data_IF_539360954247
#
_entry.id   IF_539360954247
#
_cell.length_a   1.000
_cell.length_b   1.000
_cell.length_c   1.000
_cell.angle_alpha   90.00
_cell.angle_beta   90.00
_cell.angle_gamma   90.00
#
_symmetry.space_group_name_H-M   'P 1'
#
loop_
_entity.id
_entity.type
_entity.pdbx_description
1 polymer ?
#
# COMPACT_ATOMS: atom_id res chain seq x y z
N UNK A 1 -11.40 -31.53 -12.55
CA UNK A 1 -10.63 -30.19 -12.32
C UNK A 1 -11.09 -28.93 -10.99
N UNK A 2 -12.20 -29.12 -11.03
CA UNK A 2 -12.91 -28.72 -9.94
C UNK A 2 -12.76 -28.57 -8.47
N UNK A 3 -11.80 -29.84 -7.64
CA UNK A 3 -11.73 -30.41 -6.18
C UNK A 3 -10.25 -28.83 -6.40
N UNK A 4 -9.73 -28.71 -6.98
CA UNK A 4 -7.78 -27.52 -7.30
C UNK A 4 -8.97 -26.26 -6.89
N UNK A 5 -9.67 -25.78 -7.74
CA UNK A 5 -10.63 -24.85 -7.26
C UNK A 5 -10.58 -24.00 -5.78
N UNK A 6 -11.08 -25.36 -4.97
CA UNK A 6 -12.22 -24.89 -3.91
C UNK A 6 -10.94 -25.16 -2.72
N UNK A 7 -9.83 -25.63 -2.84
CA UNK A 7 -8.83 -25.83 -1.91
C UNK A 7 -7.82 -24.27 -1.85
N UNK A 8 -8.22 -23.30 -3.02
CA UNK A 8 -7.67 -22.35 -3.34
C UNK A 8 -8.09 -20.89 -2.72
N UNK A 9 -9.39 -21.21 -2.72
CA UNK A 9 -10.55 -20.35 -2.48
C UNK A 9 -10.63 -20.27 -0.63
N UNK A 10 -10.68 -21.46 -0.30
CA UNK A 10 -10.27 -21.65 1.03
C UNK A 10 -9.28 -21.28 1.78
N UNK A 11 -7.96 -21.46 1.54
CA UNK A 11 -7.03 -20.38 1.45
C UNK A 11 -6.84 -19.08 1.90
N UNK A 12 -7.62 -18.62 0.89
CA UNK A 12 -7.79 -16.95 1.13
C UNK A 12 -8.89 -16.39 1.82
N UNK A 13 -9.68 -17.06 1.87
CA UNK A 13 -11.14 -17.27 2.54
C UNK A 13 -10.08 -17.09 4.74
N UNK A 14 -9.46 -18.25 4.29
CA UNK A 14 -9.23 -18.34 5.96
C UNK A 14 -7.99 -17.10 6.34
N UNK A 15 -7.04 -16.67 5.52
CA UNK A 15 -6.75 -15.23 5.74
C UNK A 15 -7.51 -14.34 6.03
N UNK A 16 -8.94 -14.27 4.81
CA UNK A 16 -9.67 -12.81 5.71
C UNK A 16 -10.58 -12.96 6.95
N UNK A 17 -10.62 -14.59 7.27
CA UNK A 17 -11.63 -14.73 8.42
C UNK A 17 -10.68 -14.54 9.70
N UNK A 18 -9.15 -14.45 9.88
CA UNK A 18 -8.57 -13.68 11.11
C UNK A 18 -8.37 -12.48 11.52
N UNK A 19 -8.56 -11.66 10.37
CA UNK A 19 -8.88 -9.97 10.92
C UNK A 19 -10.23 -9.33 11.34
N UNK A 20 -11.01 -10.02 11.22
CA UNK A 20 -12.16 -9.75 11.41
C UNK A 20 -12.26 -9.00 12.95
N UNK A 21 -11.77 -8.77 13.73
CA UNK A 21 -11.79 -8.13 15.17
C UNK A 21 -12.96 -6.92 15.43
N UNK A 22 -14.21 -7.43 14.76
CA UNK A 22 -15.26 -6.08 15.36
C UNK A 22 -14.98 -5.20 16.80
N UNK A 23 -14.79 -3.96 16.58
CA UNK A 23 -15.23 -3.17 17.24
C UNK A 23 -16.49 -2.51 16.92
N UNK A 24 -17.67 -3.42 17.37
CA UNK A 24 -18.70 -2.70 17.90
C UNK A 24 -19.42 -1.89 18.79
N UNK A 25 -18.73 -0.60 18.78
CA UNK A 25 -19.84 0.51 19.38
C UNK A 25 -21.42 0.28 19.40
N UNK A 26 -21.90 -0.25 19.95
CA UNK A 26 -23.40 0.42 20.36
C UNK A 26 -23.72 1.98 20.80
N UNK A 27 -24.23 2.16 19.33
CA UNK A 27 -25.37 3.31 19.05
C UNK A 27 -26.53 3.01 19.14
N UNK A 28 -27.56 3.65 20.62
CA UNK A 28 -28.86 3.04 20.31
C UNK A 28 -29.83 4.60 19.70
N UNK A 29 -30.41 4.52 19.06
CA UNK A 29 -31.48 5.54 18.69
C UNK A 29 -31.44 5.94 16.97
N UNK A 30 -32.45 5.12 16.40
CA UNK A 30 -33.07 6.11 15.47
C UNK A 30 -33.11 5.46 13.87
N UNK A 31 -34.30 5.15 13.67
CA UNK A 31 -34.59 4.84 11.83
C UNK A 31 -33.80 4.08 11.16
N UNK A 32 -34.39 2.87 11.05
CA UNK A 32 -34.09 2.18 9.76
C UNK A 32 -33.45 2.24 8.35
N UNK A 33 -32.25 2.22 8.45
CA UNK A 33 -31.57 2.13 7.42
C UNK A 33 -30.48 0.84 7.31
N UNK A 34 -31.04 -0.31 6.47
CA UNK A 34 -29.83 -1.73 6.41
C UNK A 34 -28.53 -1.10 6.15
N UNK A 35 -27.95 -0.68 7.03
CA UNK A 35 -26.51 -0.76 6.91
C UNK A 35 -25.87 -1.90 6.87
N UNK A 36 -25.29 -2.12 5.58
CA UNK A 36 -24.12 -2.87 4.79
C UNK A 36 -22.91 -2.80 6.18
N UNK A 37 -23.15 -3.52 6.61
CA UNK A 37 -21.85 -3.59 7.50
C UNK A 37 -20.40 -3.92 6.36
N UNK A 38 -20.06 -2.64 6.55
CA UNK A 38 -18.64 -2.55 5.70
C UNK A 38 -17.46 -3.48 6.48
N UNK A 39 -17.08 -4.27 5.78
CA UNK A 39 -15.75 -4.96 6.38
C UNK A 39 -14.65 -4.51 5.95
N UNK A 40 -14.67 -2.86 5.34
CA UNK A 40 -13.87 -1.53 5.06
C UNK A 40 -12.69 -1.94 5.99
N UNK A 41 -10.97 -1.60 5.07
CA UNK A 41 -10.08 -1.15 5.71
C UNK A 41 -10.33 0.52 6.27
N UNK A 42 -10.83 0.27 7.17
CA UNK A 42 -10.76 1.84 8.14
C UNK A 42 -9.02 1.90 8.69
N UNK A 43 -8.46 3.34 7.71
CA UNK A 43 -7.74 4.42 7.76
C UNK A 43 -7.67 5.31 7.29
N UNK A 44 -6.74 6.37 8.10
CA UNK A 44 -6.85 7.51 7.71
C UNK A 44 -5.69 8.08 6.48
N UNK A 45 -4.69 6.77 6.34
CA UNK A 45 -4.16 7.04 5.23
C UNK A 45 -3.95 5.27 4.65
N UNK A 46 -4.35 5.21 3.15
CA UNK A 46 -3.28 3.89 3.24
C UNK A 46 -2.28 3.99 2.19
N UNK A 47 -1.01 3.44 2.58
CA UNK A 47 0.01 3.06 1.65
C UNK A 47 0.24 2.41 0.74
N UNK A 48 0.44 1.97 -0.89
CA UNK A 48 0.55 0.87 -1.78
C UNK A 48 1.56 0.81 -1.60
N UNK A 49 2.31 -0.55 -1.60
CA UNK A 49 3.26 -0.42 -2.10
C UNK A 49 3.52 -2.26 -2.95
N UNK A 50 4.52 -2.24 -4.24
CA UNK A 50 4.66 -3.48 -4.71
C UNK A 50 5.62 -4.11 -3.85
N UNK A 51 5.16 -5.91 -4.30
CA UNK A 51 6.28 -6.50 -3.76
C UNK A 51 7.98 -6.23 -3.98
N UNK A 52 8.60 -6.90 -3.49
CA UNK A 52 9.91 -7.36 -3.61
C UNK A 52 10.05 -8.84 -4.44
N UNK A 53 11.00 -8.60 -5.55
CA UNK A 53 11.31 -10.10 -6.59
C UNK A 53 12.72 -10.33 -5.30
N UNK A 54 13.28 -9.65 -4.76
CA UNK A 54 14.26 -10.25 -3.61
C UNK A 54 13.42 -10.73 -2.37
N UNK A 55 13.41 -11.33 -1.63
CA UNK A 55 12.88 -12.13 -0.86
C UNK A 55 14.42 -13.10 0.32
N UNK A 56 13.61 -12.63 1.37
CA UNK A 56 14.19 -14.02 2.44
C UNK A 56 14.24 -15.57 2.15
N UNK A 57 15.11 -16.26 2.52
CA UNK A 57 15.37 -17.53 2.17
C UNK A 57 13.85 -18.34 3.29
N UNK A 58 13.28 -17.47 4.30
CA UNK A 58 12.49 -18.48 5.16
C UNK A 58 11.58 -17.55 4.98
N UNK A 59 10.16 -17.98 5.48
CA UNK A 59 8.64 -17.63 5.55
C UNK A 59 8.81 -16.72 7.07
N UNK A 60 7.61 -15.92 7.37
CA UNK A 60 7.74 -14.72 7.82
C UNK A 60 6.88 -13.54 7.89
N UNK A 61 6.84 -12.39 8.13
CA UNK A 61 5.89 -11.44 8.02
C UNK A 61 6.38 -11.06 6.57
N UNK A 62 5.69 -10.30 6.13
CA UNK A 62 5.56 -9.81 4.72
C UNK A 62 6.71 -8.51 5.02
N UNK A 63 6.49 -8.15 5.50
CA UNK A 63 7.70 -7.11 5.55
C UNK A 63 9.18 -7.14 6.07
N UNK A 64 9.32 -8.61 6.53
CA UNK A 64 10.57 -9.15 6.71
C UNK A 64 10.91 -10.20 5.34
N UNK A 65 10.21 -10.53 4.85
CA UNK A 65 9.94 -11.37 3.48
C UNK A 65 10.54 -10.89 2.01
N UNK A 66 9.70 -9.46 1.97
CA UNK A 66 10.44 -8.93 1.08
C UNK A 66 11.78 -8.00 1.53
N UNK A 67 12.72 -8.60 0.61
CA UNK A 67 14.21 -7.91 1.19
C UNK A 67 14.72 -6.98 0.07
N UNK A 68 14.12 -6.46 -1.20
CA UNK A 68 14.76 -5.56 -2.22
C UNK A 68 14.51 -4.27 -1.79
N UNK A 69 15.60 -3.29 -2.33
CA UNK A 69 16.04 -2.16 -2.61
C UNK A 69 14.32 -1.18 -1.63
N UNK A 70 13.48 -1.24 -2.09
CA UNK A 70 12.34 -0.50 -1.78
C UNK A 70 12.42 -0.74 0.22
N UNK A 71 12.16 -2.09 0.40
CA UNK A 71 11.87 -2.64 2.00
C UNK A 71 13.37 -2.12 2.62
N UNK A 72 14.47 -2.30 2.04
CA UNK A 72 15.90 -1.63 3.03
C UNK A 72 15.43 -0.93 3.25
N UNK A 73 15.57 -0.14 2.16
CA UNK A 73 15.12 1.71 2.43
C UNK A 73 14.05 2.53 3.55
N UNK A 74 13.05 1.59 3.13
CA UNK A 74 11.48 1.55 4.43
C UNK A 74 12.33 1.43 5.66
N UNK A 75 13.33 0.50 5.86
CA UNK A 75 13.81 0.03 7.08
C UNK A 75 12.71 -0.06 8.34
N UNK A 76 12.15 -1.17 7.81
CA UNK A 76 10.83 -1.48 9.14
C UNK A 76 11.51 -1.30 10.50
N UNK A 77 12.56 -2.06 10.54
CA UNK A 77 13.67 -2.06 12.15
C UNK A 77 14.02 -0.99 12.55
N UNK A 78 14.11 -0.05 11.81
CA UNK A 78 14.50 1.16 12.35
C UNK A 78 13.14 2.17 13.12
N UNK A 79 12.19 1.55 12.87
CA UNK A 79 10.85 2.18 13.15
C UNK A 79 10.62 2.01 14.79
N UNK A 80 9.94 2.90 15.75
CA UNK A 80 9.70 2.81 16.74
C UNK A 80 8.30 1.28 17.18
N UNK A 81 8.11 0.57 18.00
CA UNK A 81 7.02 0.36 17.59
C UNK A 81 5.27 0.90 17.24
N UNK A 82 5.23 2.01 17.84
CA UNK A 82 4.13 2.84 17.96
C UNK A 82 3.82 3.05 16.04
N UNK A 83 5.24 3.20 15.47
CA UNK A 83 5.42 3.79 14.00
C UNK A 83 5.08 2.26 13.25
N UNK A 84 5.75 1.40 13.66
CA UNK A 84 5.29 0.05 13.01
C UNK A 84 4.09 -0.54 13.14
N UNK A 85 3.29 -0.15 14.22
CA UNK A 85 1.47 -0.07 14.31
C UNK A 85 0.79 0.85 13.69
N UNK A 86 1.45 1.55 13.11
CA UNK A 86 0.82 3.16 12.52
C UNK A 86 0.97 2.26 10.65
N UNK A 87 2.41 1.58 10.70
CA UNK A 87 2.81 1.00 9.28
C UNK A 87 1.69 -0.12 8.70
N UNK A 88 1.35 -1.07 10.36
CA UNK A 88 0.89 -2.31 10.09
C UNK A 88 -0.55 -2.01 9.40
N UNK A 89 -1.22 -1.47 10.04
CA UNK A 89 -2.59 -0.41 9.78
C UNK A 89 -2.43 -0.25 8.15
N UNK A 90 -1.41 0.94 8.37
CA UNK A 90 -1.84 1.71 7.10
C UNK A 90 -1.05 1.20 5.53
N UNK A 91 -0.11 0.03 5.49
CA UNK A 91 0.70 0.17 4.36
C UNK A 91 -0.36 -1.49 3.48
N UNK A 92 -0.88 -1.50 2.49
CA UNK A 92 -0.86 -2.56 1.83
C UNK A 92 0.09 -3.01 0.73
N UNK A 93 0.37 -4.26 0.26
CA UNK A 93 1.29 -4.54 -0.69
C UNK A 93 0.69 -5.23 -1.36
N UNK A 94 0.64 -5.42 -2.83
CA UNK A 94 0.17 -6.11 -3.72
C UNK A 94 1.32 -7.49 -3.94
N UNK A 95 0.80 -8.26 -3.53
CA UNK A 95 1.52 -9.65 -4.02
C UNK A 95 1.08 -10.00 -5.24
N UNK A 96 2.66 -10.42 -6.11
CA UNK A 96 2.03 -11.47 -7.19
C UNK A 96 1.43 -12.80 -6.76
N UNK A 97 1.67 -12.99 -5.37
CA UNK A 97 0.89 -15.06 -5.34
C UNK A 97 -0.20 -14.79 -4.23
N UNK A 98 -0.16 -13.85 -3.31
CA UNK A 98 -1.28 -13.23 -2.05
C UNK A 98 -2.73 -12.72 -2.26
N UNK A 99 -2.57 -12.11 -3.51
CA UNK A 99 -3.46 -10.24 -3.93
C UNK A 99 -2.59 -9.56 -2.75
N UNK A 100 -3.68 -9.01 -1.91
CA UNK A 100 -3.32 -8.49 -0.56
C UNK A 100 -2.37 -8.26 0.58
N UNK A 101 -1.54 -8.09 1.08
CA UNK A 101 -0.63 -8.56 2.16
C UNK A 101 -0.54 -7.59 2.72
N UNK A 102 -0.84 -7.67 4.37
CA UNK A 102 -0.37 -6.64 5.20
C UNK A 102 1.34 -6.80 5.60
N UNK A 103 1.87 -5.75 6.39
CA UNK A 103 3.23 -5.85 6.72
C UNK A 103 3.58 -7.07 7.60
N UNK A 104 2.95 -7.40 8.55
CA UNK A 104 2.96 -8.49 9.35
C UNK A 104 2.43 -9.73 9.12
N UNK A 105 1.43 -9.69 8.00
CA UNK A 105 0.84 -11.27 7.00
C UNK A 105 2.24 -12.41 7.10
N UNK A 106 1.89 -13.39 7.61
CA UNK A 106 2.71 -14.36 7.60
C UNK A 106 2.68 -14.81 5.73
N UNK A 107 3.82 -14.75 5.56
CA UNK A 107 4.40 -15.07 4.06
C UNK A 107 5.21 -16.28 3.71
N UNK A 108 5.04 -17.30 2.62
CA UNK A 108 6.67 -18.01 2.30
C UNK A 108 7.19 -16.85 1.13
N UNK A 109 8.35 -16.99 1.16
CA UNK A 109 8.82 -16.10 -0.42
C UNK A 109 8.56 -17.08 -1.73
N UNK A 110 8.67 -16.94 -3.05
CA UNK A 110 7.98 -17.11 -3.87
C UNK A 110 8.77 -16.23 -4.87
N UNK A 111 8.55 -17.13 -6.30
CA UNK A 111 9.09 -16.51 -7.46
C UNK A 111 8.17 -15.92 -8.35
N UNK A 112 6.80 -16.15 -8.25
CA UNK A 112 5.75 -16.06 -9.34
C UNK A 112 5.94 -14.25 -9.58
N UNK A 113 5.93 -13.82 -10.65
CA UNK A 113 5.62 -12.87 -11.44
C UNK A 113 4.23 -12.70 -11.43
N UNK A 114 3.62 -11.26 -11.09
CA UNK A 114 2.60 -10.43 -11.46
C UNK A 114 1.60 -10.85 -12.95
N UNK A 115 0.55 -11.86 -12.26
CA UNK A 115 -0.55 -12.09 -13.33
C UNK A 115 -1.96 -10.91 -13.04
N UNK A 116 -1.72 -10.51 -14.33
CA UNK A 116 -2.91 -9.64 -13.93
C UNK A 116 -4.38 -10.21 -13.75
N UNK A 117 -5.08 -10.97 -14.59
CA UNK A 117 -5.98 -11.43 -14.71
C UNK A 117 -6.17 -12.59 -13.78
N UNK A 118 -5.05 -12.92 -13.14
CA UNK A 118 -5.33 -13.84 -11.63
C UNK A 118 -5.55 -12.78 -10.62
N UNK A 119 -4.70 -11.90 -10.56
CA UNK A 119 -4.36 -10.97 -8.83
C UNK A 119 -5.54 -9.75 -9.12
N UNK A 120 -5.87 -9.38 -10.29
CA UNK A 120 -7.12 -7.80 -10.35
C UNK A 120 -8.32 -8.62 -9.27
N UNK A 121 -9.13 -9.48 -9.32
CA UNK A 121 -10.46 -9.69 -8.95
C UNK A 121 -9.30 -10.28 -7.51
N UNK A 122 -9.13 -10.99 -6.87
CA UNK A 122 -8.22 -10.85 -5.43
C UNK A 122 -8.22 -9.39 -4.67
N UNK A 123 -7.26 -8.59 -5.39
CA UNK A 123 -7.15 -7.51 -5.04
C UNK A 123 -8.36 -6.02 -4.66
N UNK A 124 -8.84 -6.23 -5.60
CA UNK A 124 -10.36 -5.80 -5.73
C UNK A 124 -11.42 -5.81 -4.93
N UNK A 125 -11.55 -7.38 -4.60
CA UNK A 125 -12.25 -8.09 -3.08
C UNK A 125 -11.52 -7.59 -1.69
N UNK A 126 -10.00 -7.37 -1.78
CA UNK A 126 -9.32 -7.23 -0.58
C UNK A 126 -9.47 -5.36 -0.64
N UNK A 127 -9.63 -4.51 -1.76
CA UNK A 127 -9.24 -3.42 -1.13
C UNK A 127 -10.94 -3.26 -2.02
N UNK A 128 -11.99 -3.31 -1.88
CA UNK A 128 -13.18 -3.33 -2.23
C UNK A 128 -13.74 -2.29 -0.49
N UNK A 129 -14.61 -1.90 -0.67
CA UNK A 129 -14.86 -0.55 0.53
C UNK A 129 -13.72 -0.40 1.54
N UNK A 130 -12.51 0.26 1.06
CA UNK A 130 -11.69 0.95 1.80
C UNK A 130 -12.21 2.46 2.29
N UNK A 131 -11.99 2.40 3.53
CA UNK A 131 -12.25 4.09 3.93
C UNK A 131 -11.22 4.70 4.53
N UNK A 132 -10.51 5.40 3.19
CA UNK A 132 -8.90 5.97 3.61
C UNK A 132 -9.36 7.82 3.50
N UNK A 133 -9.18 8.50 3.64
CA UNK A 133 -9.10 9.96 3.26
C UNK A 133 -7.97 10.36 2.43
N UNK A 134 -6.83 9.23 2.58
CA UNK A 134 -5.78 9.35 1.40
C UNK A 134 -5.02 8.24 1.21
N UNK A 135 -5.27 7.79 -0.21
CA UNK A 135 -3.83 6.73 -0.75
C UNK A 135 -2.79 7.67 -1.16
N UNK A 136 -1.91 7.19 -0.64
CA UNK A 136 -0.31 7.04 -1.11
C UNK A 136 0.12 5.99 -2.34
N UNK A 137 -0.12 6.16 -3.00
CA UNK A 137 0.43 5.14 -4.33
C UNK A 137 2.19 4.86 -4.61
N UNK A 138 2.46 4.22 -4.14
CA UNK A 138 3.94 4.11 -4.57
C UNK A 138 4.13 2.90 -5.47
N UNK A 139 3.37 1.94 -6.15
CA UNK A 139 3.22 0.98 -6.90
C UNK A 139 4.24 1.59 -8.28
N UNK A 140 4.79 0.69 -8.66
CA UNK A 140 5.09 0.88 -10.40
C UNK A 140 4.13 1.26 -10.77
N UNK A 141 3.97 1.19 -12.27
CA UNK A 141 3.10 0.86 -13.48
C UNK A 141 2.54 -0.05 -13.63
N UNK A 142 3.49 -1.47 -13.23
CA UNK A 142 2.89 -2.60 -13.55
C UNK A 142 2.08 -3.31 -12.36
N UNK A 143 2.54 -2.93 -11.36
CA UNK A 143 1.39 -2.96 -10.25
C UNK A 143 -0.08 -2.14 -9.96
N UNK A 144 -0.01 -1.04 -10.80
CA UNK A 144 -0.51 0.14 -11.00
C UNK A 144 -1.84 -0.51 -11.47
N UNK A 145 -1.40 -1.50 -12.45
CA UNK A 145 -2.09 -2.07 -13.64
C UNK A 145 -3.19 -3.02 -12.99
N UNK A 146 -2.52 -3.76 -12.03
CA UNK A 146 -3.43 -4.37 -11.32
C UNK A 146 -4.62 -4.09 -10.72
N UNK A 147 -4.52 -2.91 -10.33
CA UNK A 147 -5.95 -2.32 -9.61
C UNK A 147 -5.62 -1.05 -9.61
N UNK A 148 -7.01 0.13 -9.82
CA UNK A 148 -7.03 0.99 -10.01
C UNK A 148 -7.42 1.84 -9.07
N UNK A 149 -6.47 2.74 -8.51
CA UNK A 149 -6.59 3.48 -6.94
C UNK A 149 -8.08 4.28 -7.24
N UNK A 150 -8.77 4.60 -6.77
CA UNK A 150 -9.65 5.89 -6.61
C UNK A 150 -8.90 7.00 -6.52
N UNK A 151 -8.90 7.73 -8.10
CA UNK A 151 -8.92 8.89 -8.63
C UNK A 151 -8.60 10.17 -7.23
N UNK A 152 -10.09 10.68 -6.37
CA UNK A 152 -10.26 11.61 -5.54
C UNK A 152 -9.54 11.56 -4.83
N UNK A 153 -8.84 10.26 -3.83
CA UNK A 153 -8.23 10.67 -2.80
C UNK A 153 -6.99 9.82 -3.07
N UNK A 154 -6.30 9.89 -4.25
CA UNK A 154 -5.23 9.27 -4.69
C UNK A 154 -3.86 10.04 -4.36
N UNK A 155 -2.59 10.30 -4.36
CA UNK A 155 -1.57 10.68 -4.73
C UNK A 155 -0.33 9.84 -5.62
N UNK A 156 -0.28 9.71 -6.76
CA UNK A 156 1.00 8.54 -6.76
C UNK A 156 2.57 9.52 -6.71
N UNK A 157 3.33 8.52 -6.20
CA UNK A 157 4.36 8.88 -5.78
C UNK A 157 5.67 8.39 -7.26
N UNK A 158 6.07 9.82 -7.97
CA UNK A 158 6.90 9.63 -9.28
C UNK A 158 8.15 10.32 -8.31
N UNK A 159 9.13 9.35 -8.87
CA UNK A 159 10.69 9.65 -8.20
C UNK A 159 10.84 9.89 -9.51
N UNK A 160 12.22 11.31 -9.45
CA UNK A 160 12.91 11.49 -10.79
C UNK A 160 13.93 12.03 -10.11
N UNK A 161 15.08 11.98 -11.20
CA UNK A 161 16.71 12.55 -11.04
C UNK A 161 16.28 14.04 -11.87
N UNK A 162 17.34 14.63 -11.86
CA UNK A 162 17.83 15.92 -12.68
C UNK A 162 19.20 15.58 -13.17
N UNK A 163 19.23 15.35 -14.36
CA UNK A 163 20.57 15.57 -14.92
C UNK A 163 20.33 16.46 -16.04
N UNK A 164 21.14 17.34 -16.26
CA UNK A 164 21.46 18.61 -17.45
C UNK A 164 19.94 19.08 -17.23
N UNK A 165 19.44 19.38 -16.67
CA UNK A 165 18.34 20.07 -16.32
C UNK A 165 17.02 19.11 -16.45
N UNK A 166 17.09 18.06 -16.96
CA UNK A 166 16.08 17.17 -17.53
C UNK A 166 15.94 15.86 -16.45
N UNK A 167 14.51 15.84 -16.59
CA UNK A 167 13.67 15.01 -15.90
C UNK A 167 13.88 13.26 -16.16
N UNK A 168 14.87 12.53 -15.56
CA UNK A 168 15.01 11.07 -15.69
C UNK A 168 14.61 10.21 -14.16
N UNK A 169 14.46 9.11 -15.02
CA UNK A 169 13.38 8.34 -13.93
C UNK A 169 14.71 7.06 -14.22
N UNK A 170 15.41 6.59 -12.75
CA UNK A 170 16.66 5.83 -12.62
C UNK A 170 15.64 5.06 -11.54
N UNK A 171 15.12 3.50 -12.40
CA UNK A 171 14.78 2.60 -11.86
C UNK A 171 14.83 2.09 -10.25
N UNK A 172 16.45 1.84 -9.43
CA UNK A 172 16.74 1.80 -8.85
C UNK A 172 16.86 2.43 -7.49
N UNK A 173 17.10 3.78 -8.13
CA UNK A 173 16.86 4.99 -7.26
C UNK A 173 15.29 5.19 -6.83
N UNK A 174 14.49 4.89 -7.96
CA UNK A 174 12.67 5.29 -7.96
C UNK A 174 11.90 3.96 -7.00
N UNK A 175 12.91 2.89 -6.85
CA UNK A 175 12.67 2.11 -5.63
C UNK A 175 12.93 2.37 -4.52
N UNK A 176 14.24 2.72 -4.43
CA UNK A 176 15.29 3.28 -2.62
C UNK A 176 14.08 4.65 -2.29
N UNK A 177 14.08 5.60 -3.39
CA UNK A 177 13.78 6.35 -2.61
C UNK A 177 11.80 6.51 -2.18
N UNK A 178 11.21 5.58 -2.93
CA UNK A 178 10.13 5.24 -2.46
C UNK A 178 9.81 4.85 -0.99
N UNK A 179 11.26 3.74 -0.71
CA UNK A 179 10.78 3.41 0.73
C UNK A 179 11.43 4.22 1.17
N UNK A 180 12.15 5.16 1.64
CA UNK A 180 12.65 6.48 1.88
C UNK A 180 11.16 7.28 2.16
N UNK A 181 10.73 7.88 1.19
CA UNK A 181 9.45 8.68 1.40
C UNK A 181 8.22 7.81 2.53
N UNK A 182 8.55 6.41 2.29
CA UNK A 182 7.27 5.49 3.66
C UNK A 182 7.90 5.64 4.71
N UNK A 183 9.36 5.35 4.87
CA UNK A 183 10.11 5.58 5.80
C UNK A 183 9.37 6.76 6.84
N UNK A 184 10.06 7.72 6.01
CA UNK A 184 9.82 9.49 6.52
C UNK A 184 7.76 9.83 7.03
N UNK A 185 6.94 9.41 5.79
CA UNK A 185 5.46 9.22 6.18
C UNK A 185 5.58 8.39 7.74
N UNK A 186 6.19 7.73 7.85
CA UNK A 186 5.80 6.53 9.42
C UNK A 186 6.59 7.22 10.44
N UNK A 187 7.44 8.38 10.30
CA UNK A 187 8.32 8.50 11.19
C UNK A 187 7.75 10.21 11.81
N UNK A 188 6.72 10.93 10.98
CA UNK A 188 5.93 12.00 11.21
C UNK A 188 5.12 11.37 12.00
N UNK A 189 5.07 12.38 12.97
CA UNK A 189 3.81 13.06 14.04
C UNK A 189 2.42 12.86 14.02
N UNK A 190 2.47 13.33 12.34
CA UNK A 190 1.01 13.46 11.95
C UNK A 190 1.00 12.91 10.72
N UNK A 191 -0.27 12.34 10.80
CA UNK A 191 -0.36 11.12 9.52
C UNK A 191 -1.01 12.51 8.47
N UNK A 192 -1.03 11.99 7.63
CA UNK A 192 -1.51 13.03 6.20
C UNK A 192 -2.81 12.31 5.68
N UNK A 193 -3.80 13.44 5.94
CA UNK A 193 -5.06 13.05 5.07
C UNK A 193 -5.68 13.98 3.89
N UNK A 194 -4.84 14.73 3.25
CA UNK A 194 -4.77 15.17 2.30
C UNK A 194 -3.49 15.62 1.30
N UNK A 195 -3.48 15.68 0.20
CA UNK A 195 -2.13 15.78 -1.17
C UNK A 195 -1.06 16.67 -0.38
N UNK A 196 -1.79 18.27 0.14
CA UNK A 196 -1.13 19.31 0.80
C UNK A 196 -0.36 18.97 2.08
N UNK A 197 -0.60 18.01 2.91
CA UNK A 197 -0.35 17.27 3.91
C UNK A 197 0.84 16.03 3.73
N UNK A 198 0.83 15.59 2.73
CA UNK A 198 1.51 14.62 2.40
C UNK A 198 2.62 15.43 1.80
N UNK A 199 2.37 17.02 0.82
CA UNK A 199 3.66 17.27 0.36
C UNK A 199 4.67 18.09 1.67
N UNK A 200 4.22 18.75 2.21
CA UNK A 200 4.85 19.34 3.60
C UNK A 200 5.31 18.39 4.34
N UNK A 201 4.62 16.94 4.54
CA UNK A 201 5.66 16.05 5.69
C UNK A 201 7.01 15.71 4.24
N UNK A 202 7.07 15.33 3.08
CA UNK A 202 8.00 15.03 2.38
C UNK A 202 8.82 16.11 2.08
N UNK A 203 8.41 16.96 1.95
CA UNK A 203 9.44 18.15 1.70
C UNK A 203 10.11 18.75 3.01
N UNK A 204 9.97 17.75 4.32
CA UNK A 204 11.16 18.26 5.09
C UNK A 204 12.14 17.31 4.81
N UNK A 205 12.04 16.43 3.97
CA UNK A 205 13.30 15.46 3.82
C UNK A 205 13.88 15.46 2.50
N UNK A 206 12.78 15.98 1.01
CA UNK A 206 13.14 15.49 -0.02
C UNK A 206 12.39 16.69 -0.72
N UNK A 207 13.55 17.16 -1.78
CA UNK A 207 12.97 17.67 -2.96
C UNK A 207 11.97 17.41 -3.53
N UNK A 208 10.31 18.09 -3.66
CA UNK A 208 9.22 17.51 -4.01
C UNK A 208 8.63 18.81 -4.40
N UNK A 209 7.31 18.41 -5.51
CA UNK A 209 6.44 18.92 -5.92
C UNK A 209 5.12 18.33 -5.91
N UNK A 210 4.29 18.73 -5.50
CA UNK A 210 2.77 18.37 -5.57
C UNK A 210 2.13 18.87 -7.18
N UNK A 211 1.50 18.18 -7.79
CA UNK A 211 0.99 18.54 -9.14
C UNK A 211 -0.29 17.65 -9.00
N UNK A 212 -1.26 18.67 -8.98
CA UNK A 212 -2.99 18.73 -9.21
C UNK A 212 -3.40 17.49 -10.28
N UNK A 213 -3.99 16.76 -9.78
CA UNK A 213 -4.73 15.92 -11.02
C UNK A 213 -6.22 16.41 -11.43
N UNK A 214 -6.90 15.83 -11.79
CA UNK A 214 -8.71 15.54 -12.30
C UNK A 214 -9.55 15.08 -12.21
N UNK A 215 -10.51 15.16 -12.64
CA UNK A 215 -11.32 13.84 -12.65
C UNK A 215 -10.84 12.46 -13.18
N UNK A 216 -10.20 12.33 -13.63
CA UNK A 216 -9.81 11.41 -14.77
C UNK A 216 -8.14 11.05 -13.89
N UNK A 217 -7.47 11.37 -13.52
CA UNK A 217 -5.82 11.55 -13.10
C UNK A 217 -5.78 11.72 -11.90
N UNK A 218 -5.22 10.81 -11.03
CA UNK A 218 -4.58 11.59 -9.69
C UNK A 218 -3.79 12.59 -9.02
N UNK A 219 -3.94 13.43 -8.29
CA UNK A 219 -2.74 13.98 -7.62
C UNK A 219 -1.41 13.24 -7.98
N UNK A 220 -0.08 13.83 -8.27
CA UNK A 220 1.24 13.33 -8.26
C UNK A 220 2.35 14.35 -7.53
N UNK A 221 2.83 13.75 -6.41
CA UNK A 221 4.15 14.15 -6.32
C UNK A 221 4.99 13.81 -6.48
N UNK A 222 5.55 14.49 -7.31
CA UNK A 222 6.92 14.45 -7.89
C UNK A 222 8.27 14.34 -6.53
N UNK A 223 8.81 13.35 -6.84
CA UNK A 223 10.26 13.51 -5.44
C UNK A 223 11.66 13.56 -6.02
N UNK A 224 12.42 14.14 -6.18
CA UNK A 224 13.89 15.09 -6.30
C UNK A 224 14.71 13.82 -6.07
N UNK A 225 15.92 13.43 -5.97
CA UNK A 225 17.25 12.58 -5.53
C UNK A 225 18.05 13.36 -5.90
#
# INVERSE_FOLDING_TARGET
MEKWLQAEVGTALVVLGKFIRTSVRKVTGGTDRCRRVATGILTPVLILLPPSEKKSASPGPAIQVYTGVLYAALGWDRLTKAQQKQGAQSIAIISAKYGVVRPLDPIEPYKEKINNKKMAPLVEISLAGIESDLIIDCRSSTYQTVWQSPVAITVEIKVFTKIDGAKKVITHMSKKTRGEVTHHILKSTKVPTNPNELEAIVSQEFECKLIDGDKKTPCVLEVYY
#
